data_IF_364538894212
#
_entry.id   IF_364538894212
#
_cell.length_a   1.000
_cell.length_b   1.000
_cell.length_c   1.000
_cell.angle_alpha   90.00
_cell.angle_beta   90.00
_cell.angle_gamma   90.00
#
_symmetry.space_group_name_H-M   'P 1'
#
loop_
_entity.id
_entity.type
_entity.pdbx_description
1 polymer ?
#
# COMPACT_ATOMS: atom_id res chain seq x y z
N UNK A 1 -13.09 29.96 -15.85
CA UNK A 1 -13.37 28.58 -15.89
C UNK A 1 -12.89 28.29 -14.58
N UNK A 2 -14.17 27.65 -13.60
CA UNK A 2 -13.47 26.85 -12.62
C UNK A 2 -13.47 25.67 -12.79
N UNK A 3 -12.01 25.48 -12.57
CA UNK A 3 -11.68 23.38 -11.84
C UNK A 3 -11.80 23.60 -10.87
N UNK A 4 -12.90 22.62 -10.14
CA UNK A 4 -13.55 22.17 -8.95
C UNK A 4 -12.13 21.03 -8.97
N UNK A 5 -11.29 21.15 -8.15
CA UNK A 5 -10.56 20.12 -7.50
C UNK A 5 -11.33 19.09 -6.36
N UNK A 6 -11.97 17.97 -7.12
CA UNK A 6 -12.46 17.19 -6.00
C UNK A 6 -11.07 16.35 -4.52
N UNK A 7 -11.46 16.69 -3.84
CA UNK A 7 -10.83 16.01 -2.63
C UNK A 7 -11.08 14.94 -2.76
N UNK A 8 -9.81 13.96 -2.83
CA UNK A 8 -9.65 12.75 -2.97
C UNK A 8 -10.15 12.11 -1.45
N UNK A 9 -11.09 12.24 -0.48
CA UNK A 9 -10.80 11.97 1.15
C UNK A 9 -10.40 10.81 1.19
N UNK A 10 -9.15 10.55 1.61
CA UNK A 10 -8.61 9.30 1.93
C UNK A 10 -9.45 8.43 2.94
N UNK A 11 -10.55 8.09 2.76
CA UNK A 11 -10.98 6.71 3.01
C UNK A 11 -9.69 6.20 3.99
N UNK A 12 -9.60 5.96 5.44
CA UNK A 12 -8.50 5.29 5.78
C UNK A 12 -9.20 3.61 5.81
N UNK A 13 -8.27 2.90 4.82
CA UNK A 13 -8.86 1.74 4.26
C UNK A 13 -8.55 1.10 5.59
N UNK A 14 -9.99 0.79 6.14
CA UNK A 14 -9.73 -0.37 7.68
C UNK A 14 -9.23 -1.77 7.42
N UNK A 15 -8.41 -1.37 8.11
CA UNK A 15 -7.27 -2.96 8.17
C UNK A 15 -8.41 -4.32 8.25
N UNK A 16 -8.68 -5.32 6.83
CA UNK A 16 -9.29 -6.02 6.88
C UNK A 16 -8.96 -6.69 8.07
N UNK A 17 -10.30 -6.96 8.92
CA UNK A 17 -10.08 -8.54 9.87
C UNK A 17 -10.12 -9.97 9.52
N UNK A 18 -9.19 -10.85 9.11
CA UNK A 18 -8.91 -12.24 8.66
C UNK A 18 -10.41 -12.98 8.89
N UNK A 19 -10.97 -13.48 7.79
CA UNK A 19 -12.13 -14.54 8.27
C UNK A 19 -11.93 -15.67 8.60
N UNK A 20 -10.43 -16.52 8.45
CA UNK A 20 -9.83 -17.51 8.56
C UNK A 20 -9.15 -17.51 9.82
N UNK A 21 -9.25 -18.34 10.63
CA UNK A 21 -8.75 -18.71 11.92
C UNK A 21 -8.01 -19.87 11.99
N UNK A 22 -6.74 -20.49 12.66
CA UNK A 22 -6.77 -21.84 13.23
C UNK A 22 -6.87 -22.13 14.58
N UNK A 23 -7.74 -23.45 14.83
CA UNK A 23 -7.96 -23.64 16.17
C UNK A 23 -6.81 -24.40 17.10
N UNK A 24 -7.21 -25.01 18.03
CA UNK A 24 -6.14 -25.68 18.98
C UNK A 24 -5.31 -26.67 18.03
N UNK A 25 -5.94 -27.31 17.60
CA UNK A 25 -6.03 -28.53 17.02
C UNK A 25 -4.65 -28.38 15.20
N UNK A 26 -4.92 -26.79 14.94
CA UNK A 26 -4.39 -26.64 13.76
C UNK A 26 -5.39 -26.55 12.54
N UNK A 27 -7.18 -26.95 12.51
CA UNK A 27 -7.68 -26.49 11.46
C UNK A 27 -7.77 -25.13 11.31
N UNK A 28 -8.26 -25.19 10.22
CA UNK A 28 -8.82 -23.70 9.28
C UNK A 28 -10.38 -24.05 9.77
N UNK A 29 -10.63 -22.88 10.49
CA UNK A 29 -12.25 -22.55 10.73
C UNK A 29 -12.49 -21.45 10.28
N UNK A 30 -13.70 -21.05 10.32
CA UNK A 30 -14.24 -19.44 9.76
C UNK A 30 -13.93 -18.65 11.49
N UNK A 31 -13.69 -17.06 11.49
CA UNK A 31 -13.41 -16.36 12.71
C UNK A 31 -14.69 -16.63 13.69
N UNK A 32 -14.89 -16.99 14.16
CA UNK A 32 -16.07 -17.23 15.21
C UNK A 32 -16.77 -18.33 15.65
N UNK A 33 -16.43 -19.24 14.62
CA UNK A 33 -17.25 -20.65 14.06
C UNK A 33 -16.08 -21.64 14.51
N UNK A 34 -16.38 -22.51 15.52
CA UNK A 34 -15.38 -24.12 16.09
C UNK A 34 -15.52 -24.71 15.00
N UNK A 35 -14.39 -25.55 14.63
CA UNK A 35 -14.64 -26.43 13.91
C UNK A 35 -15.46 -27.56 13.42
N UNK A 36 -15.35 -27.64 14.66
CA UNK A 36 -16.37 -29.24 15.16
C UNK A 36 -17.98 -28.73 14.95
N UNK A 37 -18.75 -27.50 14.87
CA UNK A 37 -20.08 -27.22 14.24
C UNK A 37 -20.37 -27.44 12.91
N UNK A 38 -18.86 -27.39 11.80
CA UNK A 38 -19.14 -27.84 10.54
C UNK A 38 -19.11 -29.01 9.91
N UNK A 39 -18.90 -30.33 10.93
CA UNK A 39 -18.91 -31.64 10.89
C UNK A 39 -20.20 -32.14 10.37
N UNK A 40 -20.29 -33.34 9.67
CA UNK A 40 -21.63 -33.76 8.87
C UNK A 40 -22.47 -33.96 10.25
N UNK A 41 -23.62 -33.59 9.96
CA UNK A 41 -24.94 -34.00 10.89
C UNK A 41 -25.46 -32.53 11.65
N UNK A 42 -24.30 -31.58 11.59
CA UNK A 42 -24.44 -30.54 12.59
C UNK A 42 -25.57 -29.79 12.52
N UNK A 43 -26.55 -29.51 12.74
CA UNK A 43 -27.56 -28.50 12.44
C UNK A 43 -26.98 -27.06 12.12
N UNK A 44 -27.49 -26.45 11.12
CA UNK A 44 -26.98 -24.92 10.37
C UNK A 44 -27.70 -23.95 11.60
N UNK A 45 -27.32 -23.37 12.66
CA UNK A 45 -27.60 -22.77 13.82
C UNK A 45 -28.11 -21.64 13.09
N UNK A 46 -28.94 -20.39 12.93
CA UNK A 46 -29.31 -18.84 12.82
C UNK A 46 -27.64 -18.14 12.90
N UNK A 47 -27.07 -18.14 13.62
CA UNK A 47 -25.80 -17.88 13.81
C UNK A 47 -24.77 -18.62 12.97
N UNK A 48 -24.55 -19.75 13.09
CA UNK A 48 -23.81 -20.20 12.01
C UNK A 48 -24.44 -20.02 10.26
N UNK A 49 -25.37 -19.53 10.29
CA UNK A 49 -26.03 -19.17 8.83
C UNK A 49 -25.62 -17.70 8.64
N UNK A 50 -25.68 -16.72 9.71
CA UNK A 50 -24.98 -15.28 9.49
C UNK A 50 -23.66 -15.12 9.49
N UNK A 51 -23.17 -16.01 10.02
CA UNK A 51 -21.35 -16.39 9.71
C UNK A 51 -21.06 -16.97 8.34
N UNK A 52 -21.42 -17.79 8.03
CA UNK A 52 -21.35 -18.44 6.77
C UNK A 52 -21.64 -17.61 5.11
N UNK A 53 -22.82 -16.64 5.86
CA UNK A 53 -23.45 -15.95 5.16
C UNK A 53 -22.60 -14.83 4.60
N UNK A 54 -21.46 -14.13 5.58
CA UNK A 54 -20.96 -13.15 6.03
C UNK A 54 -19.66 -13.29 5.00
N UNK A 55 -19.16 -14.55 5.04
CA UNK A 55 -18.27 -15.62 4.66
C UNK A 55 -18.39 -15.35 2.83
N UNK A 56 -19.66 -15.34 2.58
CA UNK A 56 -19.55 -15.72 1.09
C UNK A 56 -19.88 -14.47 0.52
N UNK A 57 -20.22 -13.54 1.15
CA UNK A 57 -20.49 -12.24 0.92
C UNK A 57 -19.01 -11.75 0.43
N UNK A 58 -17.81 -12.10 1.27
CA UNK A 58 -16.59 -11.13 1.49
C UNK A 58 -16.04 -12.35 0.13
N UNK A 59 -16.09 -13.34 0.12
CA UNK A 59 -15.71 -13.82 -1.14
C UNK A 59 -16.96 -13.82 -2.74
N UNK A 60 -17.91 -13.45 -2.79
CA UNK A 60 -18.35 -12.06 -3.61
C UNK A 60 -17.67 -10.73 -4.33
N UNK A 61 -17.69 -10.35 -3.49
CA UNK A 61 -16.71 -8.89 -3.07
C UNK A 61 -15.25 -9.37 -3.78
N UNK A 62 -14.72 -10.35 -3.64
CA UNK A 62 -13.51 -10.54 -3.71
C UNK A 62 -13.85 -10.88 -5.70
N UNK A 63 -14.50 -12.10 -5.68
CA UNK A 63 -15.19 -12.47 -7.03
C UNK A 63 -15.08 -11.39 -8.58
N UNK A 64 -16.33 -10.22 -7.74
CA UNK A 64 -16.45 -8.89 -8.41
C UNK A 64 -15.28 -8.03 -8.72
N UNK A 65 -14.40 -8.26 -7.80
CA UNK A 65 -13.11 -7.52 -8.42
C UNK A 65 -12.25 -7.88 -9.69
N UNK A 66 -12.84 -9.52 -10.59
CA UNK A 66 -12.31 -10.06 -11.64
C UNK A 66 -10.83 -10.67 -11.37
N UNK A 67 -9.96 -10.21 -9.83
CA UNK A 67 -8.53 -10.71 -10.30
C UNK A 67 -8.72 -12.15 -9.17
N UNK A 68 -7.79 -12.82 -10.13
CA UNK A 68 -6.54 -13.94 -9.37
C UNK A 68 -5.70 -13.34 -7.76
N UNK A 69 -6.08 -14.40 -7.05
CA UNK A 69 -5.51 -14.19 -6.18
C UNK A 69 -3.91 -13.67 -6.26
N UNK A 70 -3.53 -14.37 -7.35
CA UNK A 70 -1.99 -13.50 -7.71
C UNK A 70 -1.73 -12.42 -7.76
N UNK A 71 -2.68 -11.83 -8.71
CA UNK A 71 -3.07 -10.62 -9.19
C UNK A 71 -3.27 -9.56 -7.85
N UNK A 72 -4.50 -9.85 -7.05
CA UNK A 72 -4.10 -9.24 -6.07
C UNK A 72 -2.77 -9.33 -4.98
N UNK A 73 -1.90 -10.03 -4.59
CA UNK A 73 -0.55 -10.84 -4.05
C UNK A 73 0.18 -9.71 -5.05
N UNK A 74 0.37 -9.65 -6.53
CA UNK A 74 0.93 -8.70 -7.24
C UNK A 74 0.62 -7.28 -7.12
N UNK A 75 -0.51 -6.99 -6.74
CA UNK A 75 -1.14 -5.53 -6.47
C UNK A 75 -0.75 -5.02 -4.93
N UNK A 76 -0.39 -6.11 -4.07
CA UNK A 76 -0.06 -5.77 -2.53
C UNK A 76 1.34 -6.01 -2.47
N UNK A 77 1.83 -6.59 -3.66
CA UNK A 77 3.63 -6.49 -3.67
C UNK A 77 3.76 -5.19 -3.83
N UNK A 78 3.55 -4.67 -5.31
CA UNK A 78 3.71 -3.33 -5.91
C UNK A 78 2.79 -2.31 -4.98
N UNK A 79 1.94 -2.52 -4.15
CA UNK A 79 2.13 -1.23 -3.67
C UNK A 79 2.72 -1.26 -2.29
N UNK A 80 3.96 -2.54 -1.61
CA UNK A 80 4.91 -2.82 -0.86
C UNK A 80 6.36 -2.92 -1.96
N UNK A 81 5.85 -2.50 -3.46
CA UNK A 81 7.47 -2.41 -3.96
C UNK A 81 8.10 -1.27 -3.37
N UNK A 82 9.32 -1.57 -2.77
CA UNK A 82 9.84 0.19 -1.65
C UNK A 82 10.53 0.99 -2.61
N UNK A 83 9.60 1.05 -4.11
CA UNK A 83 10.17 1.65 -4.92
C UNK A 83 9.36 3.04 -5.24
N UNK A 84 7.92 2.56 -4.62
CA UNK A 84 7.09 4.12 -4.84
C UNK A 84 6.46 4.55 -3.45
N UNK A 85 7.10 3.65 -2.10
CA UNK A 85 7.25 4.39 -0.57
C UNK A 85 8.38 5.40 -0.38
N UNK A 86 7.96 6.55 0.70
CA UNK A 86 8.45 6.94 1.01
C UNK A 86 9.60 6.87 2.07
N UNK A 87 10.98 7.44 1.85
CA UNK A 87 12.35 6.28 2.49
C UNK A 87 12.62 7.62 3.38
N UNK A 88 12.60 7.68 4.64
CA UNK A 88 12.85 8.67 5.51
C UNK A 88 14.66 8.78 5.38
N UNK A 89 15.32 10.19 5.25
CA UNK A 89 16.57 10.51 5.04
C UNK A 89 17.64 9.74 6.09
N UNK A 90 16.79 9.27 7.38
CA UNK A 90 17.38 8.71 8.31
C UNK A 90 17.28 7.20 8.39
N UNK A 91 16.34 6.70 7.45
CA UNK A 91 16.26 5.21 7.10
C UNK A 91 17.39 4.99 6.36
N UNK A 92 17.25 5.55 5.27
CA UNK A 92 18.15 5.13 3.89
C UNK A 92 18.64 6.38 2.92
N UNK A 93 19.84 6.40 2.82
CA UNK A 93 19.91 7.47 1.54
C UNK A 93 19.94 6.78 0.71
N UNK A 94 19.34 7.72 -0.82
CA UNK A 94 19.77 7.17 -2.09
C UNK A 94 20.96 7.04 -2.66
N UNK A 95 21.12 5.96 -3.87
CA UNK A 95 22.21 5.65 -4.29
C UNK A 95 23.37 7.01 -5.47
N UNK A 96 23.99 6.72 -5.34
CA UNK A 96 25.63 7.73 -5.70
C UNK A 96 24.99 8.47 -7.24
N UNK A 97 24.47 9.65 -7.02
CA UNK A 97 24.08 10.87 -8.17
C UNK A 97 22.88 9.62 -8.71
N UNK A 98 21.78 9.28 -8.23
CA UNK A 98 20.62 8.86 -8.55
C UNK A 98 19.49 10.15 -8.30
N UNK A 99 18.66 10.72 -9.31
CA UNK A 99 17.53 11.43 -9.45
C UNK A 99 16.67 10.93 -8.91
N UNK A 100 16.40 11.39 -7.93
CA UNK A 100 14.84 10.90 -6.89
C UNK A 100 13.98 11.94 -6.54
N UNK A 101 12.62 11.85 -6.09
CA UNK A 101 11.82 12.78 -5.92
C UNK A 101 12.37 12.97 -4.35
N UNK A 102 11.85 13.77 -3.53
CA UNK A 102 12.37 14.33 -2.11
C UNK A 102 10.88 15.12 -1.63
N UNK A 103 10.82 14.86 -0.53
CA UNK A 103 9.80 15.45 0.20
C UNK A 103 10.53 16.71 1.09
N UNK A 104 10.14 17.78 1.49
CA UNK A 104 10.95 18.61 2.44
C UNK A 104 9.98 18.41 3.34
N UNK A 105 10.17 19.02 5.01
CA UNK A 105 9.45 19.17 5.99
C UNK A 105 8.34 19.84 5.97
N UNK A 106 8.21 20.77 5.33
CA UNK A 106 7.14 21.73 4.53
C UNK A 106 6.55 21.10 3.44
N UNK A 107 6.60 20.17 3.10
CA UNK A 107 5.63 19.31 2.00
C UNK A 107 6.23 19.54 0.95
N UNK A 108 6.76 20.24 0.57
CA UNK A 108 7.20 20.38 -0.98
C UNK A 108 7.74 19.52 -1.40
N UNK A 109 7.66 19.21 -2.41
CA UNK A 109 7.94 18.04 -3.76
C UNK A 109 8.49 18.59 -4.45
N UNK A 110 10.13 17.83 -4.32
CA UNK A 110 11.08 18.08 -5.51
C UNK A 110 12.11 17.16 -6.01
N UNK A 111 12.65 17.06 -7.19
CA UNK A 111 13.77 16.28 -7.54
C UNK A 111 15.44 16.75 -7.51
N UNK A 112 15.62 15.67 -6.82
CA UNK A 112 17.12 15.85 -6.30
C UNK A 112 18.04 14.79 -6.71
N UNK A 113 19.63 14.91 -6.27
CA UNK A 113 20.20 13.56 -6.23
C UNK A 113 21.29 13.78 -4.74
N UNK A 114 21.63 13.06 -4.34
CA UNK A 114 22.20 13.22 -2.98
C UNK A 114 23.56 13.11 -3.69
N UNK A 115 24.78 13.80 -3.16
CA UNK A 115 26.16 13.79 -3.62
C UNK A 115 27.09 13.06 -2.38
N UNK A 116 27.54 12.01 -2.42
CA UNK A 116 28.02 11.76 -1.31
C UNK A 116 29.67 12.41 -0.74
N UNK A 117 30.44 13.33 -2.50
CA UNK A 117 31.24 13.59 -1.57
C UNK A 117 31.22 15.04 -0.84
N UNK A 118 30.20 15.20 -0.24
CA UNK A 118 29.77 16.85 -0.32
C UNK A 118 28.29 16.25 1.61
N UNK A 119 28.19 14.89 1.13
CA UNK A 119 26.86 14.78 2.36
C UNK A 119 25.71 15.68 1.68
N UNK A 120 25.49 16.14 0.83
CA UNK A 120 24.13 17.39 0.78
C UNK A 120 23.54 16.75 -0.49
N UNK A 121 22.08 17.45 -0.26
CA UNK A 121 21.33 17.27 -1.46
C UNK A 121 21.04 18.53 -2.47
N UNK A 122 21.27 18.25 -4.01
CA UNK A 122 21.04 18.97 -5.14
C UNK A 122 20.24 18.73 -5.99
N UNK A 123 19.06 19.70 -5.94
CA UNK A 123 17.75 19.82 -6.76
C UNK A 123 18.41 20.31 -8.23
N UNK A 124 17.65 19.51 -8.67
CA UNK A 124 17.58 19.97 -10.44
C UNK A 124 16.73 20.88 -10.74
N UNK A 125 15.96 21.73 -9.86
CA UNK A 125 15.19 22.08 -11.09
C UNK A 125 15.17 23.94 -10.49
N UNK A 126 16.32 24.13 -9.99
CA UNK A 126 16.46 25.83 -9.98
C UNK A 126 18.58 26.27 -9.66
N UNK A 127 18.28 27.61 -11.30
CA UNK A 127 19.77 27.71 -11.32
C UNK A 127 20.45 28.38 -9.99
N UNK A 128 19.65 28.72 -8.74
CA UNK A 128 19.92 28.79 -7.69
C UNK A 128 20.11 27.20 -7.22
N UNK A 129 21.36 27.32 -6.77
CA UNK A 129 22.15 25.96 -5.81
C UNK A 129 21.75 26.23 -4.61
N UNK A 130 20.22 26.07 -3.95
CA UNK A 130 20.05 26.45 -2.69
C UNK A 130 19.67 24.79 -2.24
N UNK A 131 20.67 24.86 -1.06
CA UNK A 131 20.83 23.53 -0.18
C UNK A 131 19.75 23.62 0.50
N UNK A 132 18.96 22.52 0.35
CA UNK A 132 17.81 22.59 1.12
C UNK A 132 17.95 21.18 1.93
N UNK A 133 18.99 21.48 3.46
CA UNK A 133 18.90 20.63 4.82
C UNK A 133 17.57 19.95 5.07
N UNK A 134 16.38 20.92 4.98
CA UNK A 134 14.98 20.22 5.09
C UNK A 134 14.54 19.04 4.19
N UNK A 135 15.14 18.47 4.14
CA UNK A 135 14.16 17.24 3.07
C UNK A 135 14.12 16.06 4.42
N UNK A 136 12.93 15.90 4.41
CA UNK A 136 12.71 14.58 5.23
C UNK A 136 12.62 12.75 4.57
N UNK A 137 12.24 12.85 3.55
CA UNK A 137 11.85 11.69 2.92
C UNK A 137 12.42 11.73 1.79
N UNK A 138 12.58 10.42 1.14
CA UNK A 138 12.85 10.29 -0.90
C UNK A 138 11.84 9.12 -1.18
N UNK A 139 12.04 9.08 -2.94
CA UNK A 139 11.60 8.14 -3.15
C UNK A 139 12.33 7.98 -4.92
N UNK A 140 12.43 6.95 -5.33
CA UNK A 140 12.57 6.61 -6.86
C UNK A 140 12.06 7.03 -7.60
N UNK A 141 11.98 8.31 -8.68
CA UNK A 141 11.65 8.54 -9.59
C UNK A 141 10.23 7.26 -10.25
N UNK A 142 9.03 7.96 -10.75
CA UNK A 142 8.21 7.08 -11.42
C UNK A 142 8.61 7.00 -12.61
N UNK A 143 8.10 5.88 -13.18
CA UNK A 143 8.36 5.36 -14.82
C UNK A 143 7.58 6.55 -16.08
N UNK A 144 8.32 6.70 -16.96
CA UNK A 144 8.69 8.59 -17.78
C UNK A 144 7.31 7.34 -18.28
N UNK A 145 6.09 8.82 -18.62
CA UNK A 145 5.37 8.93 -19.73
C UNK A 145 5.33 8.67 -20.78
N UNK A 146 4.64 7.39 -20.85
CA UNK A 146 4.54 6.47 -22.01
C UNK A 146 2.95 6.94 -23.11
N UNK A 147 2.40 7.62 -23.88
CA UNK A 147 1.52 7.68 -24.78
C UNK A 147 1.03 6.04 -25.27
N UNK A 148 -0.46 6.01 -25.33
CA UNK A 148 -1.22 4.81 -25.40
C UNK A 148 -0.95 5.28 -27.29
N UNK A 149 -0.27 4.08 -27.77
CA UNK A 149 -0.51 3.52 -29.70
C UNK A 149 -1.89 3.79 -29.63
#
# INVERSE_FOLDING_TARGET
ARYAARHLSGRRKARMKRLTQKDEQGNWCLEGVPWEQLHEGQVITKYLRERLYGALWKLMEYEDTGLAPEEIKALNANGKTSEHRWIPVEERLPEDREDVLVCTKKGWILVAWYGPRGKRWHIALSDACMIHEDIAAWQPLPEPYRPEE
#
